data_IF_523967695411
#
_entry.id   IF_523967695411
#
_cell.length_a   1.000
_cell.length_b   1.000
_cell.length_c   1.000
_cell.angle_alpha   90.00
_cell.angle_beta   90.00
_cell.angle_gamma   90.00
#
_symmetry.space_group_name_H-M   'P 1'
#
loop_
_entity.id
_entity.type
_entity.pdbx_description
1 polymer ?
#
# COMPACT_ATOMS: atom_id res chain seq x y z
N UNK A 1 9.87 18.77 -0.49
CA UNK A 1 10.32 17.86 0.29
C UNK A 1 10.78 18.54 1.76
N UNK A 2 10.45 16.82 2.43
CA UNK A 2 10.60 17.22 3.86
C UNK A 2 12.22 16.38 4.44
N UNK A 3 13.46 17.23 5.15
CA UNK A 3 14.56 16.40 5.20
C UNK A 3 14.50 15.15 5.18
N UNK A 4 13.69 14.87 6.61
CA UNK A 4 13.43 13.04 6.31
C UNK A 4 12.96 12.33 5.07
N UNK A 5 12.26 13.29 4.26
CA UNK A 5 12.28 12.48 2.76
C UNK A 5 13.57 12.45 1.98
N UNK A 6 14.54 13.48 2.03
CA UNK A 6 15.70 13.38 1.34
C UNK A 6 16.69 12.27 2.05
N UNK A 7 16.74 12.21 3.41
CA UNK A 7 17.49 11.50 3.89
C UNK A 7 17.67 9.91 3.99
N UNK A 8 15.83 9.99 3.68
CA UNK A 8 15.40 8.08 3.01
C UNK A 8 16.16 8.16 1.74
N UNK A 9 15.70 9.37 0.91
CA UNK A 9 16.26 9.43 -0.41
C UNK A 9 17.54 8.90 -0.35
N UNK A 10 18.78 9.30 0.30
CA UNK A 10 20.39 9.00 0.51
C UNK A 10 20.66 7.85 0.99
N UNK A 11 19.33 7.58 1.51
CA UNK A 11 19.34 5.59 1.79
C UNK A 11 19.32 4.60 1.07
N UNK A 12 18.22 5.04 -0.03
CA UNK A 12 17.72 3.88 -0.65
C UNK A 12 17.95 4.01 -2.15
N UNK A 13 18.81 5.07 -2.38
CA UNK A 13 18.74 5.87 -3.79
C UNK A 13 20.17 4.89 -4.39
N UNK A 14 20.30 5.28 -5.66
CA UNK A 14 20.74 3.81 -6.40
C UNK A 14 20.47 2.56 -6.41
N UNK A 15 19.67 2.09 -5.54
CA UNK A 15 19.19 0.45 -5.70
C UNK A 15 18.85 0.36 -7.01
N UNK A 16 19.35 -1.03 -7.36
CA UNK A 16 18.87 -1.63 -8.40
C UNK A 16 18.00 -2.10 -8.22
N UNK A 17 16.55 -1.83 -8.23
CA UNK A 17 15.30 -2.68 -8.24
C UNK A 17 15.07 -3.65 -9.36
N UNK A 18 14.63 -5.35 -8.73
CA UNK A 18 14.95 -6.13 -9.67
C UNK A 18 13.31 -6.20 -9.69
N UNK A 19 12.36 -6.52 -10.78
CA UNK A 19 11.60 -7.37 -10.94
C UNK A 19 11.47 -8.57 -11.94
N UNK A 20 10.23 -9.20 -11.23
CA UNK A 20 10.36 -10.65 -11.70
C UNK A 20 9.85 -11.58 -11.01
N UNK A 21 9.58 -13.32 -11.68
CA UNK A 21 9.08 -14.15 -10.61
C UNK A 21 10.01 -15.03 -10.40
N UNK A 22 10.64 -15.60 -9.18
CA UNK A 22 11.14 -16.96 -9.13
C UNK A 22 10.30 -17.66 -8.70
N UNK A 23 10.82 -18.33 -9.73
CA UNK A 23 10.36 -20.13 -9.44
C UNK A 23 11.30 -20.75 -8.34
N UNK A 24 10.67 -21.77 -7.51
CA UNK A 24 11.70 -22.58 -6.55
C UNK A 24 11.47 -23.86 -7.49
N UNK A 25 12.60 -24.37 -7.53
CA UNK A 25 13.10 -25.80 -8.66
C UNK A 25 12.46 -27.35 -7.60
N UNK A 26 12.62 -26.98 -6.08
CA UNK A 26 12.47 -27.94 -5.00
C UNK A 26 11.58 -27.60 -4.32
N UNK A 27 10.63 -28.84 -3.50
CA UNK A 27 9.73 -28.35 -2.28
C UNK A 27 10.19 -27.50 -1.75
N UNK A 28 9.32 -26.67 -0.93
CA UNK A 28 9.53 -25.70 0.22
C UNK A 28 8.24 -26.21 0.71
N UNK A 29 8.72 -25.06 2.31
CA UNK A 29 7.51 -24.75 3.23
C UNK A 29 7.21 -23.45 3.57
N UNK A 30 5.93 -22.80 3.43
CA UNK A 30 6.13 -21.48 3.68
C UNK A 30 5.56 -21.10 4.94
N UNK A 31 6.67 -20.62 5.29
CA UNK A 31 6.06 -19.65 6.64
C UNK A 31 4.75 -18.76 6.84
N UNK A 32 3.82 -18.73 7.65
CA UNK A 32 2.96 -18.30 7.57
C UNK A 32 2.94 -16.19 7.99
N UNK A 33 3.60 -16.08 8.56
CA UNK A 33 3.62 -14.71 8.68
C UNK A 33 4.49 -13.66 7.96
N UNK A 34 5.59 -14.53 7.67
CA UNK A 34 6.49 -12.77 5.94
C UNK A 34 6.41 -14.05 5.02
N UNK A 35 6.00 -15.18 5.04
CA UNK A 35 5.66 -16.34 3.30
C UNK A 35 7.56 -16.59 2.99
N UNK A 36 8.57 -16.46 4.22
CA UNK A 36 9.48 -17.26 4.11
C UNK A 36 9.37 -18.51 3.85
N UNK A 37 10.46 -18.80 2.91
CA UNK A 37 10.33 -20.27 2.36
C UNK A 37 11.46 -20.82 3.22
N UNK A 38 11.18 -22.17 3.55
CA UNK A 38 12.04 -23.29 4.23
C UNK A 38 12.11 -24.74 3.27
N UNK A 39 13.62 -25.10 2.68
CA UNK A 39 13.68 -26.00 2.08
C UNK A 39 14.82 -26.98 2.66
N UNK A 40 14.15 -28.01 2.79
CA UNK A 40 15.50 -29.20 3.67
C UNK A 40 15.14 -28.45 5.14
N UNK A 41 14.25 -27.96 5.76
CA UNK A 41 14.51 -27.71 6.95
C UNK A 41 15.18 -25.83 7.37
N UNK A 42 15.94 -25.37 6.20
CA UNK A 42 16.44 -24.62 6.14
C UNK A 42 15.83 -23.41 5.45
N UNK A 43 16.02 -22.24 6.12
CA UNK A 43 15.90 -20.75 5.66
C UNK A 43 16.40 -20.57 3.96
N UNK A 44 15.25 -19.87 2.97
CA UNK A 44 15.93 -19.50 1.91
C UNK A 44 15.90 -18.09 1.99
N UNK A 45 16.97 -17.74 2.05
CA UNK A 45 17.20 -15.96 2.85
C UNK A 45 17.02 -15.59 1.50
N UNK A 46 16.42 -14.11 1.49
CA UNK A 46 15.49 -13.03 0.45
C UNK A 46 14.00 -13.98 -0.48
N UNK A 47 14.07 -14.56 0.08
CA UNK A 47 12.13 -15.01 0.10
C UNK A 47 10.99 -14.54 0.01
N UNK A 48 11.19 -13.21 1.15
CA UNK A 48 9.98 -12.03 1.94
C UNK A 48 10.47 -11.10 0.74
N UNK A 49 9.66 -10.44 0.99
CA UNK A 49 9.35 -8.71 0.15
C UNK A 49 10.39 -7.89 0.56
N UNK A 50 11.01 -7.85 1.93
CA UNK A 50 11.96 -6.95 2.55
C UNK A 50 13.34 -8.27 3.36
N UNK A 51 14.35 -8.74 2.57
CA UNK A 51 15.49 -9.51 3.09
C UNK A 51 15.78 -9.23 4.24
N UNK A 52 16.22 -7.46 4.37
CA UNK A 52 16.96 -6.79 4.90
C UNK A 52 16.44 -7.24 6.48
N UNK A 53 14.58 -7.15 6.99
CA UNK A 53 14.04 -7.41 7.59
C UNK A 53 13.76 -8.88 7.94
N UNK A 54 14.22 -9.66 7.78
CA UNK A 54 13.99 -11.35 7.53
C UNK A 54 14.45 -11.71 9.37
N UNK A 55 13.46 -11.88 9.67
CA UNK A 55 13.76 -12.24 11.89
C UNK A 55 12.80 -13.19 12.28
N UNK A 56 13.83 -13.95 13.04
CA UNK A 56 12.47 -14.68 14.11
C UNK A 56 11.32 -15.40 13.13
N UNK A 57 11.58 -16.57 12.02
CA UNK A 57 10.63 -17.27 11.30
C UNK A 57 10.48 -18.11 12.94
N UNK A 58 9.47 -19.11 12.50
CA UNK A 58 8.66 -20.43 13.48
C UNK A 58 9.55 -21.30 13.11
N UNK A 59 10.68 -21.56 13.23
CA UNK A 59 11.31 -22.97 12.90
C UNK A 59 10.88 -24.08 13.23
N UNK A 60 9.87 -23.96 14.39
CA UNK A 60 9.50 -25.03 14.96
C UNK A 60 8.37 -25.44 14.02
N UNK A 61 7.39 -24.80 14.30
CA UNK A 61 6.43 -25.34 13.11
C UNK A 61 6.69 -25.98 11.58
N UNK A 62 7.90 -25.62 11.38
CA UNK A 62 8.86 -26.48 9.80
C UNK A 62 9.36 -27.58 10.50
N UNK A 63 9.65 -28.12 11.82
CA UNK A 63 10.16 -29.55 11.97
C UNK A 63 9.21 -30.32 11.91
N UNK A 64 7.89 -29.94 11.87
CA UNK A 64 6.82 -30.59 11.82
C UNK A 64 6.32 -30.99 10.25
N UNK A 65 5.77 -32.26 9.82
CA UNK A 65 5.12 -32.36 8.46
C UNK A 65 3.53 -31.53 8.55
N UNK A 66 3.82 -30.73 7.14
CA UNK A 66 2.70 -30.21 7.13
C UNK A 66 1.72 -30.21 6.94
N UNK A 67 0.44 -30.30 7.60
CA UNK A 67 -0.82 -31.36 7.19
C UNK A 67 -1.47 -30.47 5.40
N UNK A 68 -1.53 -29.41 4.91
CA UNK A 68 -1.92 -29.28 4.04
C UNK A 68 -0.70 -29.11 3.23
N UNK A 69 -0.79 -29.44 1.98
CA UNK A 69 0.25 -29.62 0.43
C UNK A 69 -0.40 -29.04 -0.92
N UNK A 70 0.22 -27.95 -1.43
CA UNK A 70 0.38 -27.72 -2.82
C UNK A 70 0.86 -28.09 -3.69
N UNK A 71 0.48 -27.93 -4.84
CA UNK A 71 1.10 -28.39 -6.05
C UNK A 71 2.06 -27.63 -6.81
N UNK A 72 1.44 -26.07 -6.51
CA UNK A 72 1.99 -24.79 -7.06
C UNK A 72 1.63 -24.04 -6.19
N UNK A 73 2.26 -22.60 -5.60
CA UNK A 73 1.18 -21.62 -5.33
C UNK A 73 2.00 -20.31 -5.78
N UNK A 74 1.54 -19.06 -5.74
CA UNK A 74 2.30 -17.95 -6.07
C UNK A 74 1.93 -16.86 -4.76
N UNK A 75 3.08 -16.47 -3.79
CA UNK A 75 3.16 -15.61 -2.61
C UNK A 75 2.89 -14.40 -2.95
N UNK A 76 1.79 -13.96 -2.23
CA UNK A 76 1.08 -12.70 -1.76
C UNK A 76 1.60 -12.02 -0.64
N UNK A 77 2.34 -13.33 0.89
CA UNK A 77 2.50 -12.64 1.83
C UNK A 77 3.59 -11.28 1.62
N UNK A 78 3.25 -10.24 2.31
CA UNK A 78 4.15 -9.53 3.15
C UNK A 78 3.39 -8.92 4.26
N UNK A 79 4.53 -8.78 5.25
CA UNK A 79 4.47 -8.64 6.85
C UNK A 79 3.80 -6.96 7.12
N UNK A 80 3.42 -6.31 6.15
CA UNK A 80 2.56 -5.16 6.11
C UNK A 80 1.22 -5.69 5.53
N UNK A 81 1.17 -6.39 4.83
CA UNK A 81 -0.52 -6.48 4.18
C UNK A 81 -1.43 -5.82 4.69
N UNK A 82 -1.93 -5.96 5.90
CA UNK A 82 -3.00 -5.57 6.59
C UNK A 82 -2.71 -3.97 6.58
N UNK A 83 -2.01 -3.12 6.01
CA UNK A 83 -1.78 -2.12 5.95
C UNK A 83 -2.36 -1.57 4.40
N UNK A 84 -3.03 -0.61 3.92
CA UNK A 84 -3.61 -0.44 2.50
C UNK A 84 -2.63 -0.18 1.85
N UNK A 85 -1.63 0.69 2.07
CA UNK A 85 -0.80 1.28 0.82
C UNK A 85 0.05 -0.23 0.96
N UNK A 86 0.53 -0.64 1.78
CA UNK A 86 1.21 -2.50 1.12
C UNK A 86 0.05 -3.26 0.68
N UNK A 87 -0.73 -3.37 1.03
CA UNK A 87 -1.68 -3.92 0.34
C UNK A 87 -2.03 -3.82 -1.45
N UNK A 88 -1.99 -2.37 -1.78
CA UNK A 88 -2.12 -2.07 -3.22
C UNK A 88 -0.83 -2.67 -3.98
N UNK A 89 1.09 -1.93 -3.09
CA UNK A 89 2.11 -1.91 -3.75
C UNK A 89 3.10 -3.31 -3.42
N UNK A 90 2.68 -3.92 -2.71
CA UNK A 90 2.90 -4.87 -2.21
C UNK A 90 2.45 -6.50 -2.70
N UNK A 91 0.69 -6.74 -2.50
CA UNK A 91 0.32 -7.57 -2.29
C UNK A 91 -0.64 -7.63 -3.85
N UNK A 92 -1.42 -6.53 -4.12
CA UNK A 92 -1.59 -6.63 -5.72
C UNK A 92 -0.91 -6.33 -6.46
N UNK A 93 0.22 -5.44 -6.43
CA UNK A 93 1.42 -5.82 -7.50
C UNK A 93 1.82 -7.26 -7.94
N UNK A 94 2.19 -7.79 -7.00
CA UNK A 94 2.46 -9.36 -7.12
C UNK A 94 1.18 -9.79 -8.39
N UNK A 95 -0.04 -9.54 -7.90
CA UNK A 95 -1.06 -10.09 -8.79
C UNK A 95 -0.48 -9.89 -10.51
N UNK A 96 -0.87 -8.30 -10.82
CA UNK A 96 0.09 -7.83 -11.65
C UNK A 96 1.13 -8.63 -12.70
N UNK A 97 2.32 -8.79 -11.54
CA UNK A 97 3.66 -9.24 -12.03
C UNK A 97 3.00 -10.53 -12.49
N UNK A 98 2.57 -11.50 -11.81
CA UNK A 98 2.42 -13.07 -11.97
C UNK A 98 1.53 -13.09 -13.38
N UNK A 99 0.71 -12.21 -13.33
CA UNK A 99 -0.03 -12.77 -14.59
C UNK A 99 0.70 -11.53 -15.52
N UNK A 100 1.35 -10.99 -15.91
CA UNK A 100 2.19 -10.62 -17.07
C UNK A 100 3.42 -11.13 -17.16
N UNK A 101 3.92 -12.04 -16.30
CA UNK A 101 4.81 -13.22 -16.56
C UNK A 101 4.30 -14.32 -16.99
N UNK A 102 3.19 -14.23 -17.23
CA UNK A 102 2.20 -15.09 -17.96
C UNK A 102 2.03 -16.90 -17.22
N UNK A 103 2.13 -16.50 -15.79
CA UNK A 103 1.92 -17.65 -15.00
C UNK A 103 0.36 -18.53 -15.16
N UNK A 104 0.48 -19.94 -15.10
CA UNK A 104 -0.69 -20.59 -15.25
C UNK A 104 -1.49 -20.25 -14.10
N UNK A 105 -2.94 -19.89 -14.77
CA UNK A 105 -3.78 -19.30 -14.18
C UNK A 105 -4.90 -20.79 -13.28
N UNK A 106 -4.64 -21.70 -13.05
CA UNK A 106 -4.38 -22.96 -12.37
C UNK A 106 -3.91 -22.80 -10.56
N UNK A 107 -2.70 -22.23 -11.30
CA UNK A 107 -1.91 -22.07 -9.88
C UNK A 107 -2.69 -21.28 -9.03
N UNK A 108 -2.75 -21.56 -7.45
CA UNK A 108 -3.32 -20.65 -6.58
C UNK A 108 -2.39 -19.41 -6.31
N UNK A 109 -3.32 -18.57 -5.87
CA UNK A 109 -2.78 -17.42 -4.94
C UNK A 109 -2.45 -17.84 -3.42
N UNK A 110 -1.35 -17.59 -3.25
CA UNK A 110 -1.25 -18.17 -1.84
C UNK A 110 -1.24 -16.47 -0.92
N UNK A 111 -2.11 -16.26 0.27
CA UNK A 111 -1.82 -15.38 1.09
C UNK A 111 -2.34 -15.56 2.52
N UNK A 112 -1.55 -14.85 3.50
CA UNK A 112 -1.53 -14.54 5.05
C UNK A 112 -3.33 -14.35 5.72
N UNK A 113 -3.42 -15.28 6.55
CA UNK A 113 -4.89 -14.46 6.79
C UNK A 113 -4.95 -13.23 7.48
N UNK A 114 -3.84 -12.91 8.14
CA UNK A 114 -3.75 -11.19 8.72
C UNK A 114 -4.25 -10.36 7.50
N UNK A 115 -3.41 -10.42 6.30
CA UNK A 115 -3.89 -9.71 4.89
C UNK A 115 -5.06 -10.06 4.71
N UNK A 116 -6.07 -11.26 4.43
CA UNK A 116 -6.93 -11.42 4.11
C UNK A 116 -8.47 -11.20 5.05
N UNK A 117 -8.12 -11.05 6.09
CA UNK A 117 -8.90 -10.44 6.69
C UNK A 117 -9.26 -9.30 6.89
N UNK A 118 -8.63 -8.08 6.11
CA UNK A 118 -9.16 -6.73 6.06
C UNK A 118 -10.45 -6.54 4.87
N UNK A 119 -11.09 -5.34 5.79
CA UNK A 119 -12.39 -5.40 4.99
C UNK A 119 -11.83 -5.09 3.24
N UNK A 120 -10.64 -4.24 3.05
CA UNK A 120 -10.19 -3.65 1.81
C UNK A 120 -9.86 -5.25 1.00
N UNK A 121 -9.36 -6.16 1.51
CA UNK A 121 -8.91 -7.55 0.79
C UNK A 121 -10.57 -8.25 0.64
N UNK A 122 -11.20 -8.33 1.00
CA UNK A 122 -12.39 -9.08 1.26
C UNK A 122 -13.35 -8.36 0.16
N UNK A 123 -13.36 -6.89 -0.19
CA UNK A 123 -14.07 -6.11 -1.24
C UNK A 123 -13.23 -6.22 -2.39
N UNK A 124 -11.97 -6.72 -2.72
CA UNK A 124 -11.13 -6.80 -3.86
C UNK A 124 -11.40 -7.74 -4.46
N UNK A 125 -11.97 -8.59 -3.40
CA UNK A 125 -12.41 -10.54 -3.86
C UNK A 125 -13.40 -10.35 -4.54
N UNK A 126 -14.14 -9.62 -3.83
CA UNK A 126 -15.74 -9.67 -4.51
C UNK A 126 -15.59 -9.12 -5.50
N UNK A 127 -14.98 -7.91 -5.91
CA UNK A 127 -14.80 -7.46 -7.14
C UNK A 127 -14.38 -7.53 -8.28
N UNK A 128 -13.67 -8.66 -8.06
CA UNK A 128 -12.76 -9.72 -8.94
C UNK A 128 -11.39 -9.28 -9.45
N UNK A 129 -10.98 -8.55 -8.50
CA UNK A 129 -9.36 -7.76 -8.65
C UNK A 129 -8.33 -8.63 -8.63
N UNK A 130 -8.71 -10.20 -8.26
CA UNK A 130 -8.00 -11.28 -8.27
C UNK A 130 -7.72 -11.99 -9.38
N UNK A 131 -8.89 -11.63 -10.07
CA UNK A 131 -9.30 -12.12 -11.36
C UNK A 131 -9.58 -13.79 -11.04
N UNK A 132 -10.01 -14.96 -12.12
CA UNK A 132 -10.64 -16.23 -11.54
C UNK A 132 -8.93 -17.27 -11.37
N UNK A 133 -7.93 -16.72 -10.67
CA UNK A 133 -7.56 -17.50 -10.00
C UNK A 133 -7.58 -17.75 -8.52
N UNK A 134 -7.63 -19.27 -8.07
CA UNK A 134 -8.06 -19.48 -6.78
C UNK A 134 -7.60 -18.51 -5.52
N UNK A 135 -7.86 -18.48 -4.74
CA UNK A 135 -7.11 -17.78 -3.80
C UNK A 135 -7.56 -18.87 -2.23
N UNK A 136 -6.04 -19.30 -2.06
CA UNK A 136 -6.12 -19.45 -0.92
C UNK A 136 -5.43 -19.03 0.41
N UNK A 137 -6.02 -19.03 1.71
CA UNK A 137 -5.86 -18.22 2.60
C UNK A 137 -4.96 -19.35 3.68
N UNK A 138 -3.67 -18.76 4.17
CA UNK A 138 -2.76 -19.75 4.80
C UNK A 138 -3.15 -19.02 6.42
N UNK A 139 -3.52 -19.55 7.18
CA UNK A 139 -3.71 -19.58 8.28
C UNK A 139 -2.67 -19.47 9.38
N UNK A 140 -3.36 -18.39 10.48
CA UNK A 140 -1.80 -18.26 11.27
C UNK A 140 -1.77 -19.56 11.98
N UNK A 141 -0.15 -19.69 12.11
CA UNK A 141 0.97 -20.50 12.30
C UNK A 141 0.58 -21.74 11.66
N UNK A 142 -0.10 -21.81 10.57
CA UNK A 142 -0.16 -23.21 9.53
C UNK A 142 0.95 -23.39 8.81
N UNK A 143 1.80 -23.66 8.68
CA UNK A 143 2.79 -23.63 7.85
C UNK A 143 1.99 -25.01 6.62
N UNK A 144 2.28 -24.72 5.35
CA UNK A 144 2.10 -24.98 4.01
C UNK A 144 3.09 -25.89 3.65
N UNK A 145 3.31 -26.71 2.95
CA UNK A 145 4.03 -26.86 1.86
C UNK A 145 3.61 -26.56 0.07
N UNK A 146 4.76 -26.83 -0.51
CA UNK A 146 4.60 -26.53 -1.77
C UNK A 146 5.35 -26.98 -3.11
N UNK A 147 4.86 -27.96 -2.99
CA UNK A 147 5.89 -28.38 -4.61
C UNK A 147 6.68 -27.30 -5.30
N UNK A 148 5.71 -26.48 -5.79
CA UNK A 148 6.69 -25.03 -6.86
C UNK A 148 5.82 -23.98 -6.41
N UNK A 149 6.67 -23.64 -5.49
CA UNK A 149 6.58 -22.19 -5.13
C UNK A 149 6.87 -21.09 -6.01
N UNK A 150 6.29 -19.85 -6.54
CA UNK A 150 6.72 -18.98 -7.08
C UNK A 150 7.01 -17.47 -5.88
N UNK A 151 8.25 -16.71 -6.13
CA UNK A 151 8.17 -15.64 -5.57
C UNK A 151 8.14 -14.16 -6.64
N UNK A 152 7.20 -13.95 -6.12
CA UNK A 152 6.91 -12.16 -7.13
C UNK A 152 7.55 -11.51 -6.20
N UNK A 153 8.61 -10.50 -7.38
CA UNK A 153 8.92 -9.42 -7.11
C UNK A 153 8.88 -8.05 -8.25
N UNK A 154 8.56 -6.67 -7.63
CA UNK A 154 8.06 -5.95 -8.17
C UNK A 154 8.93 -4.70 -8.07
N UNK A 155 8.94 -3.85 -9.52
CA UNK A 155 9.75 -2.54 -9.47
C UNK A 155 8.73 -1.60 -8.62
N UNK A 156 8.57 -0.81 -7.34
CA UNK A 156 7.89 -0.48 -6.60
C UNK A 156 7.52 1.17 -7.50
N UNK A 157 6.35 0.87 -7.20
CA UNK A 157 5.10 2.35 -7.44
C UNK A 157 5.50 2.87 -9.24
N UNK A 158 5.79 1.87 -10.25
CA UNK A 158 5.98 2.35 -11.41
C UNK A 158 4.77 2.99 -12.05
N UNK A 159 4.42 3.60 -12.68
CA UNK A 159 3.13 3.93 -13.65
C UNK A 159 2.12 3.03 -14.38
N UNK A 160 3.43 1.93 -15.30
CA UNK A 160 2.54 0.77 -15.57
C UNK A 160 1.61 0.06 -14.50
N UNK A 161 2.88 -0.09 -13.71
CA UNK A 161 1.80 -1.39 -12.40
C UNK A 161 0.97 -0.59 -11.73
N UNK A 162 1.05 0.51 -11.73
CA UNK A 162 -0.39 1.57 -10.84
C UNK A 162 -1.34 1.80 -12.09
N UNK A 163 -1.26 1.94 -12.83
CA UNK A 163 -2.15 1.53 -13.92
C UNK A 163 -2.88 0.14 -14.32
N UNK A 164 -2.18 -0.79 -14.48
CA UNK A 164 -2.71 -1.87 -14.29
C UNK A 164 -3.38 -2.49 -13.12
N UNK A 165 -3.04 -2.08 -11.59
CA UNK A 165 -3.58 -2.26 -10.75
C UNK A 165 -4.80 -1.36 -10.49
N UNK A 166 -5.05 -0.07 -10.92
CA UNK A 166 -6.05 0.76 -10.80
C UNK A 166 -7.22 0.39 -11.83
N UNK A 167 -6.82 -0.31 -13.36
CA UNK A 167 -7.60 -0.75 -13.97
C UNK A 167 -8.54 -1.94 -13.70
N UNK A 168 -8.23 -2.60 -12.61
CA UNK A 168 -9.36 -3.91 -12.09
C UNK A 168 -10.05 -3.46 -11.39
N UNK A 169 -10.11 -1.94 -11.12
CA UNK A 169 -11.75 -1.73 -10.03
C UNK A 169 -12.12 -1.24 -11.09
N UNK A 170 -12.40 -1.05 -12.72
CA UNK A 170 -13.29 -0.71 -13.48
C UNK A 170 -13.89 0.89 -12.80
N UNK A 171 -13.29 1.85 -12.72
CA UNK A 171 -13.81 3.09 -12.44
C UNK A 171 -13.35 3.89 -13.27
N UNK A 172 -14.02 4.75 -14.07
CA UNK A 172 -13.93 5.74 -15.05
C UNK A 172 -12.61 6.81 -14.88
N UNK A 173 -11.93 7.09 -15.98
CA UNK A 173 -10.75 7.30 -15.73
C UNK A 173 -10.93 9.02 -16.75
N UNK A 174 -12.46 9.24 -16.83
CA UNK A 174 -12.65 10.44 -17.33
C UNK A 174 -13.45 11.84 -16.56
N UNK A 175 -13.38 10.80 -14.87
CA UNK A 175 -14.60 11.27 -13.99
C UNK A 175 -13.63 12.66 -13.86
N UNK A 176 -14.35 13.48 -13.62
CA UNK A 176 -14.44 14.87 -13.20
C UNK A 176 -15.75 15.12 -11.87
N UNK A 177 -14.58 15.34 -10.84
CA UNK A 177 -15.05 15.31 -9.30
C UNK A 177 -14.85 16.94 -8.93
N UNK A 178 -14.99 17.20 -7.37
CA UNK A 178 -14.87 17.89 -6.26
C UNK A 178 -13.32 17.85 -5.73
N UNK A 179 -12.11 18.74 -5.96
CA UNK A 179 -11.26 18.68 -4.83
C UNK A 179 -11.12 18.08 -3.70
N UNK A 180 -10.43 16.91 -3.19
CA UNK A 180 -10.50 16.46 -1.77
C UNK A 180 -9.73 17.09 -0.80
N UNK A 181 -10.06 17.02 0.53
CA UNK A 181 -9.52 16.91 1.74
C UNK A 181 -9.67 15.93 2.55
N UNK A 182 -8.37 15.06 2.99
CA UNK A 182 -8.58 13.77 3.06
C UNK A 182 -8.33 14.43 5.19
N UNK A 183 -9.58 13.97 5.65
CA UNK A 183 -9.49 13.84 7.42
C UNK A 183 -9.28 12.85 7.58
N UNK A 184 -8.73 12.83 9.23
CA UNK A 184 -8.01 12.03 9.64
C UNK A 184 -8.74 11.95 10.89
N UNK A 185 -9.87 10.90 11.14
CA UNK A 185 -10.84 10.88 12.03
C UNK A 185 -10.42 10.88 13.45
N UNK A 186 -10.75 10.67 14.32
CA UNK A 186 -10.52 11.13 15.90
C UNK A 186 -10.35 9.18 16.12
N UNK A 187 -10.77 8.46 15.42
CA UNK A 187 -10.87 7.10 15.37
C UNK A 187 -10.13 6.00 14.46
N UNK A 188 -8.96 6.76 13.68
CA UNK A 188 -8.11 6.51 13.15
C UNK A 188 -7.33 5.49 13.77
N UNK A 189 -7.00 4.37 13.85
CA UNK A 189 -6.18 3.05 14.41
C UNK A 189 -4.82 3.72 15.10
N UNK A 190 -3.92 4.56 14.21
CA UNK A 190 -2.74 4.89 14.11
C UNK A 190 -2.34 5.84 14.43
N UNK A 191 -3.67 6.76 15.43
CA UNK A 191 -2.95 7.85 15.52
C UNK A 191 -2.39 8.89 14.61
N UNK A 192 -2.02 10.03 14.61
CA UNK A 192 -1.06 10.81 14.33
C UNK A 192 -2.41 11.89 14.04
N UNK A 193 -3.07 12.33 14.79
CA UNK A 193 -4.00 13.52 14.34
C UNK A 193 -3.83 14.90 14.45
N UNK A 194 -4.50 15.64 13.72
CA UNK A 194 -4.57 16.92 14.17
C UNK A 194 -5.23 17.62 15.17
N UNK A 195 -4.51 18.44 16.45
CA UNK A 195 -5.77 19.15 17.57
C UNK A 195 -6.18 20.11 16.99
N UNK A 196 -5.98 20.43 15.79
CA UNK A 196 -6.85 22.02 15.64
C UNK A 196 -7.50 21.08 14.16
N UNK A 197 -7.76 19.82 14.20
CA UNK A 197 -8.76 19.40 13.06
C UNK A 197 -10.02 20.04 12.63
N UNK A 198 -10.46 20.65 13.34
CA UNK A 198 -11.65 20.93 13.34
C UNK A 198 -11.22 22.82 12.67
N UNK A 199 -10.66 23.63 13.13
CA UNK A 199 -9.79 24.34 11.89
C UNK A 199 -9.77 23.81 11.06
N UNK A 200 -8.77 22.62 10.41
CA UNK A 200 -8.53 22.61 9.13
C UNK A 200 -9.32 22.27 8.45
N UNK A 201 -10.50 21.14 8.64
CA UNK A 201 -11.42 21.03 8.03
C UNK A 201 -12.55 21.94 7.35
N UNK A 202 -12.92 22.81 8.87
CA UNK A 202 -13.68 24.07 8.36
C UNK A 202 -13.04 25.08 7.08
N UNK A 203 -11.31 24.97 7.28
CA UNK A 203 -10.52 25.92 6.41
C UNK A 203 -10.89 25.53 4.66
N UNK A 204 -10.43 23.47 4.84
CA UNK A 204 -10.55 23.00 3.12
C UNK A 204 -12.38 23.24 2.93
N UNK A 205 -13.83 22.99 3.98
CA UNK A 205 -14.46 23.38 3.21
C UNK A 205 -14.75 24.81 2.80
N UNK A 206 -14.76 25.71 3.19
CA UNK A 206 -14.50 27.29 3.08
C UNK A 206 -13.85 27.44 1.57
N UNK A 207 -12.78 27.00 1.40
CA UNK A 207 -12.03 26.80 0.16
C UNK A 207 -12.24 25.88 -0.97
N UNK A 208 -13.55 25.10 -0.68
CA UNK A 208 -14.28 24.82 -1.94
C UNK A 208 -13.77 22.80 -1.81
N UNK A 209 -12.97 22.31 -1.05
CA UNK A 209 -12.76 21.04 -0.62
C UNK A 209 -14.07 20.34 -0.23
N UNK A 210 -13.91 19.14 -0.66
CA UNK A 210 -14.70 18.07 -0.35
C UNK A 210 -13.94 17.62 1.21
N UNK A 211 -14.42 17.56 2.06
CA UNK A 211 -13.69 16.53 3.23
C UNK A 211 -14.29 15.53 3.24
N UNK A 212 -13.56 14.51 3.35
CA UNK A 212 -14.21 12.74 3.39
C UNK A 212 -13.02 12.56 4.45
N UNK A 213 -13.07 11.24 4.92
CA UNK A 213 -12.14 10.26 5.69
C UNK A 213 -12.73 8.78 4.80
N UNK A 214 -11.53 8.76 3.56
CA UNK A 214 -12.27 7.54 2.56
C UNK A 214 -11.84 6.25 3.64
N UNK A 215 -11.11 5.83 4.56
CA UNK A 215 -11.79 4.60 5.71
C UNK A 215 -12.92 4.37 5.98
N UNK A 216 -13.97 5.53 5.07
CA UNK A 216 -15.22 5.15 5.89
C UNK A 216 -15.89 4.58 4.71
N UNK A 217 -15.53 4.61 3.26
CA UNK A 217 -15.82 4.56 2.21
C UNK A 217 -15.73 3.06 1.84
N UNK A 218 -17.03 1.96 1.07
CA UNK A 218 -16.32 1.02 0.55
C UNK A 218 -15.20 1.27 -0.55
N UNK A 219 -14.54 0.30 -0.99
CA UNK A 219 -13.37 0.57 -1.77
C UNK A 219 -13.21 0.76 -2.87
N UNK A 220 -14.18 0.30 -3.89
CA UNK A 220 -14.65 0.60 -5.08
C UNK A 220 -14.96 2.45 -5.34
N UNK A 221 -15.99 2.94 -3.99
CA UNK A 221 -16.43 3.84 -4.02
C UNK A 221 -15.15 4.93 -3.49
N UNK A 222 -14.42 4.59 -2.71
CA UNK A 222 -12.84 5.47 -2.67
C UNK A 222 -12.18 5.52 -3.90
N UNK A 223 -12.13 3.86 -5.03
CA UNK A 223 -11.44 4.01 -6.22
C UNK A 223 -12.45 5.57 -7.28
N UNK A 224 -13.76 5.56 -6.93
CA UNK A 224 -14.25 6.40 -7.98
C UNK A 224 -14.53 7.64 -7.70
N UNK A 225 -14.11 8.00 -6.31
CA UNK A 225 -14.02 9.18 -5.95
C UNK A 225 -12.36 9.80 -5.88
N UNK A 226 -11.65 9.05 -6.10
CA UNK A 226 -10.12 9.62 -6.02
C UNK A 226 -9.65 9.47 -7.85
N UNK A 227 -10.80 8.77 -8.48
CA UNK A 227 -10.62 8.73 -9.97
C UNK A 227 -11.01 10.20 -10.55
N UNK A 228 -12.31 10.80 -9.85
CA UNK A 228 -13.07 11.77 -10.17
C UNK A 228 -11.62 13.21 -10.10
N UNK A 229 -11.08 13.18 -8.58
CA UNK A 229 -10.22 13.93 -8.35
C UNK A 229 -9.09 14.99 -9.00
N UNK A 230 -9.46 16.07 -8.97
CA UNK A 230 -8.46 16.82 -9.73
C UNK A 230 -7.46 17.58 -8.47
N UNK A 231 -7.85 17.76 -7.56
CA UNK A 231 -6.66 18.28 -6.48
C UNK A 231 -7.11 17.25 -4.81
N UNK A 232 -5.53 16.75 -4.60
CA UNK A 232 -6.28 16.17 -3.22
C UNK A 232 -5.16 16.41 -1.98
N UNK A 233 -5.86 16.80 -1.03
CA UNK A 233 -4.31 17.70 0.27
C UNK A 233 -4.99 16.72 1.01
N UNK A 234 -4.53 16.62 2.33
CA UNK A 234 -4.17 15.40 3.86
C UNK A 234 -2.94 15.20 4.24
N UNK A 235 -2.88 15.09 5.42
CA UNK A 235 -2.01 14.16 6.11
C UNK A 235 -1.15 12.40 5.79
N UNK A 236 0.01 12.55 5.67
CA UNK A 236 0.68 11.61 5.05
C UNK A 236 -0.06 10.63 5.98
N UNK A 237 -0.02 9.07 4.95
CA UNK A 237 -0.50 7.87 5.15
C UNK A 237 -1.65 7.04 4.35
N UNK A 238 -1.78 6.13 4.47
CA UNK A 238 -2.41 5.29 3.52
C UNK A 238 -3.98 5.92 2.76
N UNK A 239 -4.14 7.13 3.24
CA UNK A 239 -5.46 7.83 2.42
C UNK A 239 -5.05 8.01 0.88
N UNK A 240 -3.95 8.73 1.17
CA UNK A 240 -3.51 9.17 -0.32
C UNK A 240 -2.65 8.45 -1.38
N UNK A 241 -2.86 6.74 -0.52
CA UNK A 241 -2.56 5.88 -1.66
C UNK A 241 -3.47 5.84 -2.82
N UNK A 242 -4.91 6.00 -2.82
CA UNK A 242 -6.05 6.29 -3.24
C UNK A 242 -5.76 7.07 -4.67
N UNK A 243 -4.55 8.06 -4.55
CA UNK A 243 -4.18 8.95 -5.72
C UNK A 243 -3.87 7.97 -7.11
N UNK A 244 -3.42 7.13 -6.96
CA UNK A 244 -2.91 5.64 -8.02
C UNK A 244 -4.13 5.60 -9.16
N UNK A 245 -5.36 5.74 -8.43
CA UNK A 245 -6.71 5.45 -8.96
C UNK A 245 -7.08 6.64 -10.40
N UNK A 246 -6.54 7.72 -10.08
CA UNK A 246 -6.30 9.04 -11.01
C UNK A 246 -5.65 9.05 -11.86
N UNK A 247 -5.85 9.68 -13.32
CA UNK A 247 -5.25 9.05 -14.94
C UNK A 247 -5.04 10.14 -15.44
N UNK A 248 -5.92 11.24 -14.91
CA UNK A 248 -5.65 12.51 -15.68
C UNK A 248 -4.79 13.28 -14.75
N UNK A 249 -4.44 14.65 -15.30
CA UNK A 249 -3.64 15.29 -13.90
C UNK A 249 -4.48 15.78 -12.69
N UNK A 250 -3.65 15.93 -11.85
CA UNK A 250 -3.99 15.94 -10.30
C UNK A 250 -2.81 16.91 -9.62
N UNK A 251 -3.59 17.52 -8.65
CA UNK A 251 -2.38 18.67 -7.73
C UNK A 251 -2.74 17.42 -6.46
N UNK A 252 -1.51 17.67 -5.66
CA UNK A 252 -1.46 16.88 -4.56
C UNK A 252 -0.49 17.98 -3.11
N UNK A 253 -1.52 17.68 -2.58
CA UNK A 253 -0.70 18.79 -0.76
C UNK A 253 -0.66 17.46 0.01
N UNK A 254 0.53 17.36 0.44
CA UNK A 254 1.12 16.24 1.09
C UNK A 254 1.12 17.33 2.63
N UNK A 255 0.83 16.66 3.76
CA UNK A 255 0.82 17.33 5.26
C UNK A 255 1.43 16.07 6.16
N UNK A 256 3.14 16.47 6.16
CA UNK A 256 4.23 15.58 7.00
C UNK A 256 3.91 15.75 8.31
N UNK A 257 3.80 14.64 9.30
CA UNK A 257 4.72 15.01 10.78
C UNK A 257 6.06 14.70 11.04
N UNK A 258 6.44 15.35 11.55
CA UNK A 258 7.71 15.72 11.68
C UNK A 258 8.37 14.28 11.93
N UNK A 259 7.72 13.42 12.40
CA UNK A 259 8.46 12.10 13.05
C UNK A 259 8.26 10.55 11.49
N UNK A 260 7.82 11.59 10.35
CA UNK A 260 7.54 10.56 8.88
C UNK A 260 8.12 11.39 7.94
N UNK A 261 9.17 10.51 7.15
CA UNK A 261 9.53 10.58 6.24
C UNK A 261 9.64 10.12 4.94
N UNK A 262 9.23 8.83 4.97
CA UNK A 262 9.06 8.14 3.66
C UNK A 262 8.34 8.94 2.44
N UNK A 263 9.10 9.01 1.41
CA UNK A 263 9.10 9.89 0.10
C UNK A 263 7.82 9.45 -0.87
N UNK A 264 7.00 8.43 -0.64
CA UNK A 264 5.97 7.42 -1.45
C UNK A 264 5.10 8.34 -1.80
N UNK A 265 4.45 9.27 -1.99
CA UNK A 265 3.28 10.17 -2.07
C UNK A 265 4.31 11.41 -3.02
N UNK A 266 5.05 11.23 -2.85
CA UNK A 266 6.12 12.04 -3.88
C UNK A 266 6.67 10.91 -5.02
N UNK A 267 6.90 9.80 -4.80
CA UNK A 267 7.13 8.86 -5.65
C UNK A 267 6.21 8.62 -6.73
N UNK A 268 5.06 8.64 -6.10
CA UNK A 268 3.62 7.81 -6.91
C UNK A 268 3.35 9.34 -7.71
N UNK A 269 3.47 10.37 -7.35
CA UNK A 269 2.93 11.73 -7.67
C UNK A 269 3.60 11.97 -9.43
N UNK A 270 4.96 11.70 -8.33
CA UNK A 270 6.08 11.84 -9.66
C UNK A 270 5.82 10.79 -11.19
N UNK A 271 5.91 10.08 -10.32
CA UNK A 271 5.24 8.63 -12.09
C UNK A 271 3.94 8.58 -12.28
N UNK A 272 2.86 9.12 -11.38
CA UNK A 272 1.88 9.80 -12.46
C UNK A 272 1.78 11.39 -12.98
N UNK A 273 3.15 11.88 -12.90
CA UNK A 273 3.03 13.51 -13.41
C UNK A 273 1.77 14.21 -12.55
N UNK A 274 1.84 14.37 -11.43
CA UNK A 274 1.11 15.03 -10.88
C UNK A 274 1.62 16.18 -10.20
N UNK A 275 1.38 17.52 -10.00
CA UNK A 275 2.04 18.24 -9.29
C UNK A 275 1.65 18.20 -7.61
N UNK A 276 3.19 18.11 -7.24
CA UNK A 276 3.38 17.69 -5.54
C UNK A 276 3.76 19.13 -4.85
N UNK A 277 2.74 19.43 -3.59
CA UNK A 277 3.25 20.11 -2.60
C UNK A 277 3.48 19.46 -1.38
N UNK A 278 4.58 19.39 -0.68
CA UNK A 278 4.34 19.31 0.86
C UNK A 278 4.51 20.34 1.98
N UNK A 279 3.91 20.23 2.97
CA UNK A 279 4.19 20.93 4.13
C UNK A 279 4.29 20.53 5.42
N UNK A 280 5.17 21.23 6.52
CA UNK A 280 5.52 19.96 7.53
C UNK A 280 4.66 21.01 8.65
N UNK A 281 3.64 19.88 9.24
CA UNK A 281 2.73 19.73 10.87
C UNK A 281 3.81 20.35 11.63
N UNK A 282 3.51 20.50 13.07
CA UNK A 282 4.11 21.31 13.93
C UNK A 282 4.13 20.81 15.43
N UNK A 283 4.62 21.05 16.68
CA UNK A 283 4.23 20.83 17.53
C UNK A 283 4.18 19.13 18.05
N UNK A 284 4.83 18.29 17.70
CA UNK A 284 4.68 16.57 18.03
C UNK A 284 4.86 15.99 19.26
N UNK A 285 3.31 15.77 19.53
CA UNK A 285 3.18 14.79 21.25
C UNK A 285 2.58 13.68 20.84
N UNK A 286 3.60 12.77 21.89
CA UNK A 286 3.47 11.50 21.60
C UNK A 286 5.01 10.92 21.15
N UNK A 287 4.74 9.85 20.63
CA UNK A 287 5.65 8.84 20.10
C UNK A 287 6.41 9.42 18.62
N UNK A 288 7.24 9.38 18.40
CA UNK A 288 7.54 9.75 17.19
C UNK A 288 7.07 9.58 15.71
N UNK A 289 6.62 8.47 16.17
CA UNK A 289 6.16 7.98 14.68
C UNK A 289 4.21 7.82 14.22
N UNK A 290 3.60 7.91 15.41
CA UNK A 290 2.66 8.63 15.78
C UNK A 290 2.19 9.21 16.41
N UNK A 291 2.97 10.93 16.59
CA UNK A 291 2.39 12.06 17.30
C UNK A 291 1.42 12.50 16.51
N UNK A 292 0.77 13.43 17.40
CA UNK A 292 -0.25 14.04 17.44
C UNK A 292 -0.01 15.50 16.75
N UNK A 293 0.11 15.96 16.22
CA UNK A 293 0.94 17.40 15.58
C UNK A 293 -0.36 18.86 15.38
N UNK A 294 -0.19 19.95 15.16
CA UNK A 294 -0.57 21.27 14.62
C UNK A 294 -0.29 21.34 13.25
N UNK A 295 -1.51 22.45 12.54
CA UNK A 295 -1.35 22.17 11.28
C UNK A 295 -1.63 23.93 11.19
N UNK A 296 -0.39 24.40 10.39
CA UNK A 296 -0.05 25.71 10.04
C UNK A 296 -1.58 26.80 9.32
N UNK A 297 -2.92 27.39 9.57
CA UNK A 297 -3.43 27.63 9.25
C UNK A 297 -3.06 28.62 7.73
N UNK A 298 -2.67 29.40 8.01
CA UNK A 298 -2.17 30.72 7.23
C UNK A 298 -1.29 29.83 6.07
N UNK A 299 -0.69 28.44 5.99
CA UNK A 299 0.69 27.42 5.42
C UNK A 299 -0.24 26.99 4.38
N UNK A 300 -1.61 26.09 5.75
CA UNK A 300 -2.43 25.41 4.58
C UNK A 300 -3.55 26.32 3.57
N UNK A 301 -3.86 27.40 4.40
CA UNK A 301 -4.75 28.37 3.30
C UNK A 301 -4.04 28.18 1.97
N UNK A 302 -2.60 29.17 1.82
CA UNK A 302 -1.89 29.44 1.06
C UNK A 302 -1.72 28.14 -0.06
N UNK A 303 -1.15 26.65 0.39
CA UNK A 303 -1.91 25.75 -0.01
C UNK A 303 -2.97 25.13 -0.81
N UNK A 304 -3.61 25.37 -0.22
CA UNK A 304 -5.19 24.45 -0.76
C UNK A 304 -5.50 25.87 -2.08
N UNK A 305 -5.03 26.90 -1.93
CA UNK A 305 -5.00 28.18 -2.88
C UNK A 305 -4.67 27.78 -4.41
N UNK A 306 -3.13 27.62 -4.12
CA UNK A 306 -2.40 26.70 -5.30
C UNK A 306 -2.87 25.79 -5.60
N UNK A 307 -3.50 24.78 -5.40
CA UNK A 307 -4.45 23.64 -5.50
C UNK A 307 -5.43 23.91 -6.63
N UNK A 308 -5.89 24.73 -6.23
CA UNK A 308 -7.23 24.88 -7.07
C UNK A 308 -6.75 26.27 -8.20
N UNK A 309 -5.69 26.94 -8.44
CA UNK A 309 -5.59 27.91 -9.05
C UNK A 309 -5.04 27.33 -10.27
#
# INVERSE_FOLDING_TARGET
MPAQALDWLAVHGGRTEQQGVLRLTRPVTVDPKMGLLFAGGRIVWGSSDTPERERGPDFIGHLLSPQRRLPAAILLHHVHGDNYFHFFFFVLSKVVVAEAAGLDPSIPFLVDARTASTPWFQQAQALGVFGSRPLIVQERGEVIAVETAHVVRDFFLTRPLMEAIAARFGVSADATGEPLFLERRASAANGRRFRNQDEVTALARRKGFRVVDPGTLPLHAQAALFAAAPAVAGAHGAGLTNLLFRQGPCRVLELFSPGMGSPHYFMLAREKGFAYESQLTFNPEGRAFTADTDVNIEALSGGLDRLLA
#
